data_IF_980812932765
#
_entry.id   IF_980812932765
#
_cell.length_a   1.000
_cell.length_b   1.000
_cell.length_c   1.000
_cell.angle_alpha   90.00
_cell.angle_beta   90.00
_cell.angle_gamma   90.00
#
_symmetry.space_group_name_H-M   'P 1'
#
loop_
_entity.id
_entity.type
_entity.pdbx_description
1 polymer ?
#
# COMPACT_ATOMS: atom_id res chain seq x y z
N UNK A 1 -15.10 4.34 3.87
CA UNK A 1 -14.36 4.89 4.88
C UNK A 1 -13.72 4.28 5.47
N UNK A 2 -11.97 4.36 5.51
CA UNK A 2 -11.61 3.86 5.50
C UNK A 2 -9.95 3.54 4.73
N UNK A 3 -10.27 3.95 3.69
CA UNK A 3 -8.85 3.62 2.85
C UNK A 3 -7.97 4.79 2.61
N UNK A 4 -7.02 4.12 2.21
CA UNK A 4 -5.56 5.28 2.19
C UNK A 4 -5.76 6.35 1.42
N UNK A 5 -6.02 7.18 1.91
CA UNK A 5 -6.37 8.61 0.95
C UNK A 5 -5.68 9.55 1.97
N UNK A 6 -4.88 10.27 1.03
CA UNK A 6 -3.88 11.41 1.87
C UNK A 6 -4.74 12.49 2.33
N UNK A 7 -5.96 13.39 1.37
CA UNK A 7 -6.51 14.35 1.73
C UNK A 7 -7.30 14.37 3.22
N UNK A 8 -7.21 13.10 3.67
CA UNK A 8 -8.48 12.97 4.86
C UNK A 8 -7.00 12.57 6.07
N UNK A 9 -5.77 12.49 5.69
CA UNK A 9 -4.64 12.29 6.61
C UNK A 9 -4.06 13.67 6.81
N UNK A 10 -3.54 14.15 5.73
CA UNK A 10 -2.84 15.68 5.75
C UNK A 10 -3.22 16.65 4.95
N UNK A 11 -2.90 18.05 5.33
CA UNK A 11 -3.71 18.97 4.24
C UNK A 11 -2.81 18.63 2.75
N UNK A 12 -3.49 18.76 1.63
CA UNK A 12 -2.54 19.04 0.06
C UNK A 12 -3.27 20.19 -0.02
N UNK A 13 -1.90 21.15 -1.11
CA UNK A 13 -2.70 22.30 -2.39
C UNK A 13 -4.03 22.30 -2.84
N UNK A 14 -3.71 20.72 -3.50
CA UNK A 14 -4.89 20.70 -4.58
C UNK A 14 -6.26 20.30 -3.96
N UNK A 15 -6.26 19.91 -3.05
CA UNK A 15 -7.49 20.00 -2.66
C UNK A 15 -8.45 20.91 -1.08
N UNK A 16 -9.40 21.36 -1.54
CA UNK A 16 -9.50 22.46 -0.82
C UNK A 16 -11.02 21.59 -0.27
N UNK A 17 -11.66 22.36 0.88
CA UNK A 17 -12.79 22.37 1.04
C UNK A 17 -14.24 22.28 -0.36
N UNK A 18 -13.24 22.91 -0.80
CA UNK A 18 -14.85 23.46 -2.54
C UNK A 18 -14.39 22.30 -3.29
N UNK A 19 -13.22 21.53 -2.83
CA UNK A 19 -13.48 20.13 -4.11
C UNK A 19 -14.43 19.18 -4.27
N UNK A 20 -15.19 19.07 -5.14
CA UNK A 20 -16.13 18.17 -5.51
C UNK A 20 -15.97 16.62 -5.82
N UNK A 21 -16.65 15.68 -4.86
CA UNK A 21 -16.37 14.64 -5.45
C UNK A 21 -17.83 13.95 -5.79
N UNK A 22 -18.09 12.91 -6.24
CA UNK A 22 -19.03 11.90 -6.51
C UNK A 22 -19.19 11.33 -5.10
N UNK A 23 -20.13 11.22 -4.70
CA UNK A 23 -20.24 10.40 -3.73
C UNK A 23 -20.14 8.93 -3.77
N UNK A 24 -19.43 8.33 -2.94
CA UNK A 24 -19.56 7.13 -2.83
C UNK A 24 -21.14 6.16 -2.08
N UNK A 25 -21.44 4.76 -2.46
CA UNK A 25 -22.75 4.18 -2.01
C UNK A 25 -22.87 4.30 -0.78
N UNK A 26 -23.74 4.87 -0.05
CA UNK A 26 -23.86 4.96 1.32
C UNK A 26 -23.76 6.10 1.86
N UNK A 27 -23.12 6.99 1.02
CA UNK A 27 -22.66 8.34 2.08
C UNK A 27 -24.08 9.28 1.45
N UNK A 28 -24.39 10.58 2.25
CA UNK A 28 -25.51 11.41 1.90
C UNK A 28 -24.20 12.65 1.41
N UNK A 29 -24.65 13.18 0.30
CA UNK A 29 -24.04 14.14 0.00
C UNK A 29 -24.24 15.58 0.59
N UNK A 30 -23.42 16.43 0.69
CA UNK A 30 -23.56 17.82 1.11
C UNK A 30 -23.73 18.94 0.24
N UNK A 31 -23.24 19.00 -1.01
CA UNK A 31 -23.35 19.98 -2.27
C UNK A 31 -23.76 19.18 -2.77
N UNK A 32 -23.91 20.37 -3.93
CA UNK A 32 -24.38 20.31 -5.60
C UNK A 32 -23.33 20.14 -6.45
N UNK A 33 -23.42 19.72 -7.63
CA UNK A 33 -22.34 19.63 -8.68
C UNK A 33 -21.85 20.93 -8.82
N UNK A 34 -22.06 22.44 -8.55
CA UNK A 34 -21.71 23.75 -8.35
C UNK A 34 -20.76 23.91 -7.20
N UNK A 35 -20.94 22.96 -5.89
CA UNK A 35 -20.27 23.06 -4.52
C UNK A 35 -20.88 24.07 -3.74
N UNK A 36 -22.56 24.22 -3.67
CA UNK A 36 -23.31 24.97 -2.84
C UNK A 36 -23.48 24.11 -1.84
N UNK A 37 -23.15 24.48 -1.00
CA UNK A 37 -24.00 23.69 0.35
C UNK A 37 -25.76 22.92 0.00
N UNK A 38 -26.31 21.88 0.58
CA UNK A 38 -27.23 21.79 -0.06
C UNK A 38 -28.26 20.67 1.43
N UNK A 39 -29.30 21.15 1.73
CA UNK A 39 -30.08 20.51 3.16
C UNK A 39 -30.74 19.42 2.46
N UNK A 40 -30.81 19.27 1.00
CA UNK A 40 -31.45 18.02 0.02
C UNK A 40 -30.12 17.09 -0.40
N UNK A 41 -30.43 16.00 -0.16
CA UNK A 41 -29.64 14.14 -0.79
C UNK A 41 -29.46 14.92 -2.03
N UNK A 42 -27.95 14.81 -2.24
CA UNK A 42 -26.85 15.04 -3.36
C UNK A 42 -26.38 13.94 -3.15
N UNK A 43 -25.50 13.65 -4.88
CA UNK A 43 -24.59 12.77 -5.11
C UNK A 43 -23.33 13.07 -5.08
N UNK A 44 -23.09 14.56 -4.61
CA UNK A 44 -21.74 15.02 -4.79
C UNK A 44 -21.55 15.42 -3.14
N UNK A 45 -20.52 15.19 -2.74
CA UNK A 45 -19.41 15.10 -1.34
C UNK A 45 -18.44 15.99 -1.58
N UNK A 46 -18.05 16.51 -0.53
CA UNK A 46 -17.24 17.49 -0.01
C UNK A 46 -16.33 16.52 0.81
N UNK A 47 -14.95 17.40 0.53
CA UNK A 47 -14.01 16.69 1.10
C UNK A 47 -14.14 15.92 2.63
N UNK A 48 -14.74 16.74 3.67
CA UNK A 48 -15.16 16.50 4.61
C UNK A 48 -16.32 15.69 5.17
N UNK A 49 -17.31 15.01 4.07
CA UNK A 49 -18.24 14.21 3.75
C UNK A 49 -17.17 12.95 3.63
N UNK A 50 -16.69 12.99 2.38
CA UNK A 50 -15.36 11.57 2.08
C UNK A 50 -15.08 11.02 3.06
N UNK A 51 -14.16 12.19 4.20
CA UNK A 51 -13.34 12.01 5.27
C UNK A 51 -13.74 11.98 6.46
N UNK A 52 -15.60 12.07 6.83
CA UNK A 52 -16.43 11.69 7.91
C UNK A 52 -16.17 12.66 8.56
N UNK A 53 -15.33 13.72 8.51
CA UNK A 53 -15.23 14.65 10.21
C UNK A 53 -16.37 15.06 10.34
N UNK A 54 -17.29 14.72 10.07
CA UNK A 54 -18.66 15.34 10.72
C UNK A 54 -18.93 17.05 10.58
N UNK A 55 -20.07 17.23 10.55
CA UNK A 55 -20.07 19.06 10.83
C UNK A 55 -19.24 19.61 11.59
N UNK A 56 -18.00 19.41 12.15
CA UNK A 56 -16.96 20.25 12.76
C UNK A 56 -16.09 19.86 11.91
N UNK A 57 -15.95 20.55 10.73
CA UNK A 57 -14.76 21.05 9.88
C UNK A 57 -14.84 22.36 10.63
N UNK A 58 -14.16 22.44 12.13
CA UNK A 58 -14.02 23.67 12.43
C UNK A 58 -12.60 24.39 11.49
N UNK A 59 -12.64 25.78 10.75
CA UNK A 59 -11.64 26.76 10.38
C UNK A 59 -10.55 26.19 11.17
N UNK A 60 -9.30 25.82 10.75
CA UNK A 60 -8.15 25.61 11.76
C UNK A 60 -7.73 24.46 12.45
N UNK A 61 -8.38 23.42 12.08
CA UNK A 61 -8.11 22.07 12.30
C UNK A 61 -7.61 20.92 11.03
N UNK A 62 -6.30 20.25 10.87
CA UNK A 62 -5.49 19.82 10.05
C UNK A 62 -6.02 18.48 10.16
N UNK A 63 -6.27 18.04 8.78
CA UNK A 63 -6.54 16.54 8.96
C UNK A 63 -5.44 15.21 9.17
N UNK A 64 -5.76 14.57 10.05
CA UNK A 64 -4.98 13.28 11.07
C UNK A 64 -5.38 12.01 10.88
N UNK A 65 -6.10 11.80 9.81
CA UNK A 65 -6.68 10.07 10.16
C UNK A 65 -6.01 9.03 9.38
N UNK A 66 -4.86 8.83 11.09
CA UNK A 66 -3.41 8.35 10.64
C UNK A 66 -3.65 7.04 10.48
N UNK A 67 -4.77 6.27 11.28
CA UNK A 67 -5.54 5.17 11.15
C UNK A 67 -5.59 4.31 9.50
N UNK A 68 -5.80 5.17 8.70
CA UNK A 68 -5.75 4.88 7.42
C UNK A 68 -4.48 4.45 6.66
N UNK A 69 -3.28 4.30 7.52
CA UNK A 69 -2.16 3.21 7.34
C UNK A 69 -2.33 1.90 7.87
N UNK A 70 -3.69 1.81 8.46
CA UNK A 70 -4.11 0.54 9.37
C UNK A 70 -4.95 -0.60 8.87
N UNK A 71 -6.29 0.00 8.66
CA UNK A 71 -7.88 -0.02 8.06
C UNK A 71 -7.31 -0.79 6.79
N UNK A 72 -6.78 0.20 5.78
CA UNK A 72 -6.94 -0.37 4.11
C UNK A 72 -6.18 -1.65 3.87
N UNK A 73 -5.95 -1.92 5.30
CA UNK A 73 -5.74 -3.35 4.84
C UNK A 73 -6.59 -4.93 4.99
N UNK A 74 -7.52 -4.23 5.70
CA UNK A 74 -8.72 -5.22 5.81
C UNK A 74 -9.50 -4.60 4.51
N UNK A 75 -9.48 -3.98 3.93
CA UNK A 75 -10.42 -3.33 2.80
C UNK A 75 -10.09 -3.75 1.41
N UNK A 76 -11.22 -4.16 0.57
CA UNK A 76 -10.78 -4.53 -0.88
C UNK A 76 -12.10 -3.88 -1.61
N UNK A 77 -11.16 -3.25 -2.84
CA UNK A 77 -12.73 -2.50 -3.81
C UNK A 77 -13.46 -3.59 -4.50
N UNK A 78 -14.31 -4.43 -4.11
CA UNK A 78 -14.88 -5.49 -4.76
C UNK A 78 -14.75 -6.51 -4.42
N UNK A 79 -15.84 -7.18 -4.91
CA UNK A 79 -15.25 -8.75 -5.10
C UNK A 79 -14.36 -9.67 -5.60
N UNK A 80 -13.54 -8.75 -7.24
CA UNK A 80 -12.71 -9.74 -8.17
C UNK A 80 -11.63 -9.46 -7.44
N UNK A 81 -10.85 -8.31 -6.66
CA UNK A 81 -10.07 -7.54 -6.04
C UNK A 81 -9.71 -8.29 -4.86
N UNK A 82 -10.64 -8.60 -3.70
CA UNK A 82 -10.92 -9.48 -2.80
C UNK A 82 -10.42 -10.91 -3.35
N UNK A 83 -10.75 -11.43 -3.80
CA UNK A 83 -10.77 -12.95 -4.29
C UNK A 83 -9.61 -13.28 -4.94
N UNK A 84 -8.84 -12.01 -5.84
CA UNK A 84 -7.26 -12.06 -6.41
C UNK A 84 -6.55 -12.21 -4.98
N UNK A 85 -6.64 -11.21 -4.18
CA UNK A 85 -5.98 -11.49 -2.85
C UNK A 85 -5.86 -12.60 -2.14
N UNK A 86 -7.03 -12.75 -1.72
CA UNK A 86 -7.47 -13.80 -0.81
C UNK A 86 -7.00 -14.91 -1.19
N UNK A 87 -6.94 -15.34 -2.66
CA UNK A 87 -6.15 -16.78 -3.32
C UNK A 87 -4.78 -17.08 -3.02
N UNK A 88 -4.00 -15.85 -3.52
CA UNK A 88 -2.49 -15.59 -3.22
C UNK A 88 -1.95 -15.60 -1.83
N UNK A 89 -3.26 -15.04 -1.13
CA UNK A 89 -2.73 -15.12 0.59
C UNK A 89 -2.72 -16.17 1.19
N UNK A 90 -4.00 -16.47 1.25
CA UNK A 90 -3.98 -18.13 1.46
C UNK A 90 -2.77 -19.00 1.01
N UNK A 91 -3.06 -19.20 -0.30
CA UNK A 91 -2.06 -20.37 -1.03
C UNK A 91 -0.53 -20.25 -0.48
N UNK A 92 -0.27 -18.76 -0.04
CA UNK A 92 1.18 -18.23 -0.03
C UNK A 92 1.44 -18.62 1.81
N UNK A 93 0.64 -17.93 2.27
CA UNK A 93 -0.02 -17.93 3.60
C UNK A 93 -0.10 -19.14 4.78
N UNK A 94 -0.61 -20.23 4.05
CA UNK A 94 -0.75 -21.17 5.12
C UNK A 94 0.65 -21.87 5.06
N UNK A 95 1.20 -22.18 4.13
CA UNK A 95 2.65 -22.59 3.74
C UNK A 95 3.66 -22.00 5.10
N UNK A 96 3.50 -20.47 4.96
CA UNK A 96 4.47 -19.73 5.49
C UNK A 96 4.25 -19.43 7.02
N UNK A 97 2.93 -19.74 7.29
CA UNK A 97 2.36 -19.88 8.62
C UNK A 97 3.04 -21.08 9.72
N UNK A 98 2.98 -22.23 8.66
CA UNK A 98 3.44 -23.96 9.22
C UNK A 98 4.96 -23.59 9.43
N UNK A 99 5.92 -22.86 8.54
CA UNK A 99 6.75 -22.59 8.59
C UNK A 99 7.78 -21.86 9.49
N UNK A 100 7.03 -20.72 9.84
CA UNK A 100 7.33 -19.38 10.48
C UNK A 100 6.60 -19.33 11.77
N UNK A 101 5.34 -19.81 11.78
CA UNK A 101 4.71 -19.54 13.09
C UNK A 101 3.68 -18.43 12.92
N UNK A 102 2.78 -17.90 13.60
CA UNK A 102 1.77 -17.38 13.67
C UNK A 102 1.98 -15.49 13.61
N UNK A 103 2.94 -15.84 15.17
CA UNK A 103 3.15 -14.35 15.32
C UNK A 103 4.31 -13.91 14.26
N UNK A 104 5.24 -14.27 14.01
CA UNK A 104 6.40 -14.10 12.98
C UNK A 104 5.84 -13.78 11.94
N UNK A 105 4.59 -14.50 11.16
CA UNK A 105 3.80 -14.07 9.75
C UNK A 105 3.11 -12.87 9.93
N UNK A 106 2.42 -12.79 11.32
CA UNK A 106 2.03 -11.69 11.81
C UNK A 106 2.31 -9.96 11.56
N UNK A 107 3.71 -10.16 12.28
CA UNK A 107 4.40 -9.00 12.17
C UNK A 107 4.88 -8.74 10.99
N UNK A 108 5.64 -9.82 9.77
CA UNK A 108 5.53 -9.64 8.58
C UNK A 108 4.91 -8.79 7.72
N UNK A 109 3.59 -9.57 7.61
CA UNK A 109 2.29 -8.95 7.19
C UNK A 109 2.37 -7.98 7.60
N UNK A 110 1.87 -7.59 8.83
CA UNK A 110 1.30 -6.06 9.01
C UNK A 110 2.72 -4.90 8.78
N UNK A 111 4.23 -5.48 8.77
CA UNK A 111 5.15 -4.58 8.56
C UNK A 111 4.89 -4.57 7.07
N UNK A 112 4.99 -4.92 6.33
CA UNK A 112 4.71 -5.09 5.12
C UNK A 112 3.45 -4.15 4.47
N UNK A 113 1.89 -4.47 5.17
CA UNK A 113 0.93 -3.65 4.89
C UNK A 113 1.50 -2.23 4.90
N UNK A 114 1.32 -2.09 6.20
CA UNK A 114 1.50 -0.50 6.57
C UNK A 114 2.69 0.06 5.73
N UNK A 115 4.07 -0.78 5.71
CA UNK A 115 5.20 0.42 4.83
C UNK A 115 4.62 0.15 3.41
N UNK A 116 3.91 -0.48 2.89
CA UNK A 116 3.24 -0.25 1.73
C UNK A 116 2.22 0.78 1.68
N UNK A 117 1.30 1.21 2.59
CA UNK A 117 0.67 2.61 2.26
C UNK A 117 1.22 3.50 2.57
N UNK A 118 2.01 3.56 3.81
CA UNK A 118 2.71 4.55 3.85
C UNK A 118 3.80 5.01 2.76
N UNK A 119 4.67 3.80 1.90
CA UNK A 119 5.09 4.24 0.57
C UNK A 119 4.06 4.62 -0.58
N UNK A 120 3.07 4.24 -0.82
CA UNK A 120 1.97 4.56 -1.47
C UNK A 120 1.63 6.06 -1.09
N UNK A 121 1.23 6.20 0.10
CA UNK A 121 0.48 8.06 0.13
C UNK A 121 1.84 8.82 -0.01
N UNK A 122 3.37 8.69 -0.27
CA UNK A 122 4.18 9.64 -0.77
C UNK A 122 4.29 9.71 -2.33
N UNK A 123 4.10 8.74 -3.15
CA UNK A 123 4.05 8.58 -4.33
C UNK A 123 2.62 8.46 -4.86
N UNK A 124 1.47 8.12 -4.67
CA UNK A 124 0.20 8.20 -5.33
C UNK A 124 -0.80 8.63 -4.38
N UNK A 125 -0.58 9.71 -3.96
CA UNK A 125 -1.42 10.52 -2.63
C UNK A 125 -2.79 10.64 -2.79
N UNK A 126 -3.11 11.00 -3.95
CA UNK A 126 -4.86 11.25 -4.42
C UNK A 126 -5.46 9.98 -4.82
N UNK A 127 -4.92 8.66 -5.15
CA UNK A 127 -5.74 8.11 -5.74
C UNK A 127 -6.01 7.08 -4.19
N UNK A 128 -7.00 7.01 -3.65
CA UNK A 128 -7.56 6.23 -2.42
C UNK A 128 -7.05 5.05 -3.09
N UNK A 129 -6.46 4.29 -2.02
CA UNK A 129 -6.21 2.72 -2.05
C UNK A 129 -6.31 1.64 -0.82
N UNK A 130 -6.83 0.12 -0.81
CA UNK A 130 -6.94 -0.53 0.01
C UNK A 130 -7.14 -1.81 -0.65
N UNK A 131 -7.06 -2.72 -0.03
CA UNK A 131 -6.40 -4.36 0.22
C UNK A 131 -4.97 -4.25 0.76
N UNK A 132 -5.28 -5.81 1.09
CA UNK A 132 -3.74 -6.26 1.58
C UNK A 132 -3.14 -6.73 0.97
N UNK A 133 -3.07 -6.42 -0.39
CA UNK A 133 -1.93 -6.87 -1.43
C UNK A 133 -0.50 -6.35 -1.24
N UNK A 134 -0.08 -5.42 -0.47
CA UNK A 134 1.05 -4.66 0.06
C UNK A 134 1.78 -6.03 0.67
N UNK A 135 1.01 -6.69 2.35
CA UNK A 135 1.37 -7.65 2.70
C UNK A 135 2.04 -8.94 1.93
N UNK A 136 1.13 -9.18 1.18
CA UNK A 136 0.91 -10.13 -0.27
C UNK A 136 2.28 -10.01 -0.59
N UNK A 137 2.62 -8.56 -1.21
CA UNK A 137 4.03 -8.56 -1.64
C UNK A 137 5.10 -8.90 -0.97
N UNK A 138 4.95 -8.55 0.21
CA UNK A 138 5.64 -8.93 1.71
C UNK A 138 6.12 -10.13 1.76
N UNK A 139 5.04 -11.36 1.58
CA UNK A 139 4.75 -12.44 1.05
C UNK A 139 5.89 -12.54 0.43
N UNK A 140 5.90 -12.68 -0.87
CA UNK A 140 6.84 -12.58 -1.94
C UNK A 140 8.26 -12.37 -1.37
N UNK A 141 8.81 -11.02 -1.18
CA UNK A 141 9.81 -10.73 -1.05
C UNK A 141 10.19 -11.86 -0.04
N UNK A 142 9.45 -12.26 0.92
CA UNK A 142 9.97 -13.25 2.21
C UNK A 142 10.22 -14.97 1.05
N UNK A 143 9.57 -15.27 0.62
CA UNK A 143 9.88 -16.49 -0.08
C UNK A 143 10.86 -16.33 -1.46
N UNK A 144 10.99 -14.64 -2.17
CA UNK A 144 12.38 -14.56 -2.40
C UNK A 144 13.54 -14.29 -1.78
N UNK A 145 13.48 -14.21 -0.49
CA UNK A 145 14.56 -14.24 0.63
C UNK A 145 15.52 -15.16 1.12
N UNK A 146 13.59 -16.20 0.63
CA UNK A 146 14.04 -17.84 1.41
C UNK A 146 15.11 -18.77 0.38
N UNK A 147 14.29 -18.53 -0.47
CA UNK A 147 15.31 -18.77 -2.14
C UNK A 147 17.01 -18.76 -2.52
N UNK A 148 16.93 -16.93 -2.17
CA UNK A 148 18.08 -16.68 -1.84
C UNK A 148 18.92 -17.46 -0.68
N UNK A 149 18.54 -16.84 0.53
CA UNK A 149 19.11 -17.56 1.56
C UNK A 149 19.36 -19.35 1.67
N UNK A 150 18.71 -20.10 0.86
CA UNK A 150 18.72 -21.70 0.80
C UNK A 150 18.91 -21.76 -0.72
N UNK A 151 19.79 -21.51 -1.67
CA UNK A 151 20.13 -21.30 -3.54
C UNK A 151 20.61 -22.50 -3.36
N UNK A 152 21.89 -23.03 -2.45
CA UNK A 152 22.76 -24.39 -2.34
C UNK A 152 21.46 -25.77 -2.03
N UNK A 153 20.48 -25.55 -1.54
CA UNK A 153 19.34 -26.48 -1.46
C UNK A 153 18.19 -27.12 -2.38
N UNK A 154 18.38 -25.69 -2.99
CA UNK A 154 17.07 -26.00 -4.27
C UNK A 154 17.74 -26.51 -5.81
N UNK A 155 17.12 -27.67 -6.32
CA UNK A 155 17.37 -27.60 -7.36
C UNK A 155 17.87 -27.32 -8.64
N UNK A 156 16.70 -26.28 -8.82
CA UNK A 156 16.69 -25.27 -10.02
C UNK A 156 16.58 -23.61 -9.52
N UNK A 157 17.60 -22.76 -9.39
CA UNK A 157 17.06 -21.89 -8.26
C UNK A 157 16.82 -20.63 -9.13
N UNK A 158 17.82 -20.76 -10.43
CA UNK A 158 17.92 -19.92 -11.90
C UNK A 158 16.05 -19.51 -12.12
N UNK A 159 15.46 -20.89 -12.49
CA UNK A 159 14.23 -21.16 -12.69
C UNK A 159 13.32 -20.49 -11.87
N UNK A 160 13.53 -21.28 -10.66
CA UNK A 160 12.07 -20.33 -9.26
C UNK A 160 12.68 -18.91 -9.33
N UNK A 161 14.08 -18.18 -9.26
CA UNK A 161 13.80 -16.75 -9.27
C UNK A 161 13.42 -16.15 -10.72
N UNK A 162 13.36 -16.87 -11.84
CA UNK A 162 13.04 -16.27 -12.97
C UNK A 162 11.27 -16.59 -13.31
N UNK A 163 10.29 -17.88 -12.89
CA UNK A 163 9.12 -17.61 -11.59
C UNK A 163 8.60 -16.67 -11.20
N UNK A 164 9.02 -16.37 -10.12
CA UNK A 164 9.27 -15.46 -8.83
C UNK A 164 9.57 -14.17 -9.58
N UNK A 165 10.24 -13.45 -10.46
CA UNK A 165 10.32 -12.42 -11.10
C UNK A 165 9.22 -11.96 -12.05
N UNK A 166 8.73 -13.30 -13.03
CA UNK A 166 7.73 -13.22 -13.79
C UNK A 166 6.29 -12.76 -13.05
N UNK A 167 6.22 -13.76 -12.38
CA UNK A 167 5.09 -13.35 -11.40
C UNK A 167 5.09 -11.79 -10.61
N UNK A 168 6.30 -11.24 -10.35
CA UNK A 168 6.48 -9.98 -9.66
C UNK A 168 5.94 -8.75 -11.09
N UNK A 169 6.41 -9.23 -12.33
CA UNK A 169 6.47 -8.66 -13.15
C UNK A 169 4.93 -8.15 -13.66
N UNK A 170 4.22 -9.68 -14.00
CA UNK A 170 2.87 -9.67 -14.56
C UNK A 170 2.07 -9.18 -13.29
N UNK A 171 2.09 -9.03 -12.21
CA UNK A 171 1.31 -8.35 -10.95
C UNK A 171 1.34 -7.13 -11.13
N UNK A 172 2.61 -6.64 -11.60
CA UNK A 172 2.71 -5.11 -11.21
C UNK A 172 2.45 -4.68 -12.73
N UNK A 173 2.38 -5.26 -13.67
CA UNK A 173 1.09 -5.21 -14.71
C UNK A 173 -0.30 -5.29 -14.70
N UNK A 174 -0.70 -6.13 -13.74
CA UNK A 174 -2.05 -6.17 -13.46
C UNK A 174 -2.15 -4.57 -12.29
N UNK A 175 -1.55 -4.20 -11.38
CA UNK A 175 -1.52 -3.05 -10.31
C UNK A 175 -1.51 -2.18 -11.61
N UNK A 176 -1.86 -1.68 -12.55
CA UNK A 176 -1.85 -0.42 -13.87
C UNK A 176 -3.78 -0.28 -13.96
N UNK A 177 -4.05 -1.48 -13.33
CA UNK A 177 -5.84 -1.19 -13.81
C UNK A 177 -6.42 0.05 -11.99
N UNK A 178 -7.58 0.01 -12.21
CA UNK A 178 -8.14 0.81 -11.18
C UNK A 178 -8.59 0.43 -10.15
N UNK A 179 -8.00 1.10 -9.59
CA UNK A 179 -8.11 0.89 -7.59
C UNK A 179 -7.15 0.19 -6.72
N UNK A 180 -6.16 -0.36 -7.67
CA UNK A 180 -4.56 -0.88 -7.25
C UNK A 180 -3.62 -0.06 -7.18
N UNK A 181 -2.83 0.12 -6.07
CA UNK A 181 -1.60 0.65 -6.12
C UNK A 181 -0.06 0.02 -5.86
N UNK A 182 0.21 -0.03 -7.36
CA UNK A 182 1.63 -0.24 -6.98
C UNK A 182 3.11 0.03 -6.29
N UNK A 183 2.40 1.24 -5.88
CA UNK A 183 3.72 2.10 -4.78
C UNK A 183 3.03 1.01 -3.77
N UNK A 184 1.88 0.78 -3.34
CA UNK A 184 1.87 0.25 -1.60
C UNK A 184 2.39 -1.23 -2.06
N UNK A 185 2.37 -1.80 -3.07
CA UNK A 185 3.35 -3.10 -3.81
C UNK A 185 4.35 -3.27 -3.34
N UNK A 186 5.32 -2.22 -4.01
CA UNK A 186 6.91 -1.99 -3.78
C UNK A 186 6.95 -1.88 -2.61
N UNK A 187 6.32 -0.76 -1.92
CA UNK A 187 6.75 -0.44 -0.55
C UNK A 187 6.60 -1.90 0.52
N UNK A 188 5.68 -2.36 0.47
CA UNK A 188 5.12 -3.46 0.92
C UNK A 188 5.95 -4.69 0.48
N UNK A 189 6.48 -4.90 -0.55
CA UNK A 189 7.72 -5.64 -1.13
C UNK A 189 9.02 -5.27 0.05
N UNK A 190 9.35 -3.92 -0.61
CA UNK A 190 10.51 -3.98 0.21
C UNK A 190 10.51 -3.67 1.53
N UNK A 191 9.81 -3.15 2.56
CA UNK A 191 9.51 -3.57 4.08
C UNK A 191 9.23 -4.87 4.42
N UNK A 192 8.77 -5.58 3.80
CA UNK A 192 8.59 -7.39 3.66
C UNK A 192 9.90 -7.62 3.81
N UNK A 193 10.73 -7.84 2.50
CA UNK A 193 12.11 -8.20 2.63
C UNK A 193 12.65 -7.82 4.07
N UNK A 194 12.98 -6.52 4.36
CA UNK A 194 13.77 -6.35 5.88
C UNK A 194 12.95 -7.05 6.56
N UNK A 195 11.44 -7.21 7.18
CA UNK A 195 11.06 -7.86 7.69
C UNK A 195 11.33 -9.37 8.24
N UNK A 196 11.34 -9.78 6.54
CA UNK A 196 11.58 -11.03 6.43
C UNK A 196 13.51 -11.38 7.24
N UNK A 197 13.96 -10.57 7.28
CA UNK A 197 15.53 -10.85 7.44
C UNK A 197 15.49 -10.84 9.31
N UNK A 198 14.49 -10.26 9.46
CA UNK A 198 14.11 -9.99 11.22
C UNK A 198 13.68 -11.25 12.09
N UNK A 199 12.03 -11.78 11.30
CA UNK A 199 11.37 -12.42 11.85
C UNK A 199 11.78 -13.96 11.30
N UNK A 200 12.04 -14.26 9.96
CA UNK A 200 12.10 -15.51 9.06
C UNK A 200 12.82 -16.27 10.00
N UNK A 201 13.12 -17.86 10.50
CA UNK A 201 13.45 -19.00 10.91
C UNK A 201 14.47 -19.11 10.16
N UNK A 202 15.92 -18.90 10.38
CA UNK A 202 17.26 -19.49 10.01
C UNK A 202 17.33 -20.64 10.22
N UNK A 203 17.54 -21.83 8.71
CA UNK A 203 18.48 -22.77 8.95
C UNK A 203 19.85 -22.60 8.74
N UNK A 204 20.61 -23.09 9.48
CA UNK A 204 22.10 -23.10 9.73
C UNK A 204 23.19 -23.97 9.05
N UNK A 205 23.95 -24.16 8.02
CA UNK A 205 24.76 -25.52 7.26
C UNK A 205 26.77 -25.12 8.00
N UNK A 206 26.20 -24.02 8.79
CA UNK A 206 27.96 -23.87 9.18
C UNK A 206 28.19 -22.66 10.04
N UNK A 207 29.12 -22.51 10.88
CA UNK A 207 29.24 -21.12 11.64
C UNK A 207 29.41 -20.13 11.33
N UNK A 208 30.08 -19.82 9.80
CA UNK A 208 30.36 -19.12 9.21
C UNK A 208 28.77 -18.33 8.29
N UNK A 209 27.79 -19.69 7.95
CA UNK A 209 26.14 -19.05 7.79
C UNK A 209 25.52 -18.06 8.84
N UNK A 210 25.64 -18.83 9.98
CA UNK A 210 25.08 -18.43 11.49
C UNK A 210 25.77 -16.89 11.81
N UNK A 211 26.82 -16.97 11.64
CA UNK A 211 27.12 -15.18 12.06
C UNK A 211 26.67 -14.31 10.96
N UNK A 212 26.79 -14.56 9.44
CA UNK A 212 26.28 -13.91 8.61
C UNK A 212 25.15 -13.72 8.64
N UNK A 213 24.14 -14.50 8.64
CA UNK A 213 22.53 -14.32 8.74
C UNK A 213 22.22 -13.69 9.90
N UNK A 214 22.95 -13.95 11.30
CA UNK A 214 22.69 -12.77 12.40
C UNK A 214 23.44 -11.15 12.03
N UNK A 215 24.58 -11.48 11.20
CA UNK A 215 24.82 -10.15 11.16
C UNK A 215 24.00 -8.94 9.99
N UNK A 216 22.76 -9.31 9.30
CA UNK A 216 22.10 -9.19 8.38
C UNK A 216 21.02 -8.78 9.67
N UNK A 217 20.76 -9.89 10.17
CA UNK A 217 19.22 -9.38 11.08
C UNK A 217 19.55 -8.22 11.73
N UNK A 218 21.23 -8.14 12.59
CA UNK A 218 21.36 -6.97 13.58
C UNK A 218 21.22 -5.79 12.62
N UNK A 219 21.65 -5.64 11.34
CA UNK A 219 21.40 -5.12 10.85
C UNK A 219 20.26 -4.34 9.66
N UNK A 220 19.28 -5.29 9.75
CA UNK A 220 17.88 -5.31 9.14
C UNK A 220 16.89 -4.46 10.21
N UNK A 221 17.30 -4.93 11.61
CA UNK A 221 16.54 -3.90 12.75
C UNK A 221 16.36 -2.64 12.96
N UNK A 222 18.00 -2.12 12.98
CA UNK A 222 17.83 -0.26 12.68
C UNK A 222 17.21 -0.15 11.26
N UNK A 223 17.37 -1.07 10.42
CA UNK A 223 17.04 -0.82 8.75
C UNK A 223 15.77 -0.42 8.76
N UNK A 224 14.95 -1.21 9.30
CA UNK A 224 13.39 -1.38 9.49
C UNK A 224 13.24 -0.05 10.07
N UNK A 225 13.45 0.64 11.21
CA UNK A 225 12.89 1.27 12.25
C UNK A 225 13.53 3.16 11.31
N UNK A 226 14.80 2.65 10.47
CA UNK A 226 15.22 3.91 9.74
C UNK A 226 14.10 4.31 8.36
N UNK A 227 13.87 2.99 7.62
CA UNK A 227 13.13 3.09 6.69
C UNK A 227 11.53 3.66 6.80
N UNK A 228 10.99 3.61 8.03
CA UNK A 228 9.83 3.72 8.72
C UNK A 228 9.81 4.94 9.07
N UNK A 229 10.85 5.46 9.41
CA UNK A 229 10.90 7.06 10.31
C UNK A 229 11.23 7.58 8.77
N UNK A 230 12.02 7.47 7.62
CA UNK A 230 12.37 8.52 6.46
C UNK A 230 10.85 8.34 5.73
N UNK A 231 9.91 6.82 5.33
CA UNK A 231 8.69 7.04 4.75
C UNK A 231 7.61 8.09 5.77
N UNK A 232 7.69 7.94 7.19
CA UNK A 232 6.55 8.81 8.32
C UNK A 232 7.21 10.25 8.08
N UNK A 233 8.48 11.03 7.76
CA UNK A 233 9.32 11.77 7.58
C UNK A 233 8.92 12.57 5.95
N UNK A 234 8.99 11.43 4.87
CA UNK A 234 8.68 12.14 3.79
C UNK A 234 7.27 12.51 3.54
N UNK A 235 6.12 11.74 4.30
CA UNK A 235 4.90 11.89 4.24
C UNK A 235 4.44 13.27 4.54
N UNK A 236 4.87 13.35 5.97
CA UNK A 236 4.28 14.66 6.59
C UNK A 236 5.61 16.14 5.66
N UNK A 237 6.67 15.72 5.68
CA UNK A 237 7.62 17.11 5.35
C UNK A 237 8.10 17.20 4.08
N UNK A 238 7.69 16.09 3.40
CA UNK A 238 7.47 16.09 1.66
C UNK A 238 5.60 17.54 1.30
N UNK A 239 6.59 18.26 0.56
CA UNK A 239 5.24 18.63 -0.12
C UNK A 239 4.15 18.02 -0.89
N UNK A 240 3.48 19.07 -2.14
CA UNK A 240 2.44 18.15 -2.76
C UNK A 240 4.29 17.49 -3.49
N UNK A 241 4.35 15.75 -3.50
CA UNK A 241 5.18 15.41 -3.96
C UNK A 241 4.99 15.09 -5.57
N UNK A 242 5.00 16.07 -6.55
CA UNK A 242 4.70 16.04 -8.02
C UNK A 242 5.88 14.88 -8.70
N UNK A 243 5.97 13.87 -8.29
CA UNK A 243 6.66 12.99 -9.11
C UNK A 243 5.91 12.91 -10.42
N UNK A 244 6.70 13.51 -11.67
CA UNK A 244 5.96 13.75 -13.21
C UNK A 244 5.80 11.69 -13.55
N UNK A 245 6.79 10.97 -13.05
CA UNK A 245 7.13 9.98 -13.85
C UNK A 245 6.16 8.87 -12.74
N UNK A 246 5.72 9.59 -11.84
CA UNK A 246 4.86 8.37 -10.58
C UNK A 246 3.44 7.73 -11.13
N UNK A 247 3.25 8.42 -12.07
CA UNK A 247 1.89 7.87 -12.96
C UNK A 247 1.95 7.07 -13.60
N UNK A 248 2.64 6.77 -14.63
CA UNK A 248 3.03 5.66 -14.89
C UNK A 248 3.50 4.72 -14.59
N UNK A 249 3.63 4.56 -13.34
CA UNK A 249 4.01 3.59 -12.37
C UNK A 249 2.86 2.94 -11.97
N UNK A 250 2.21 3.60 -12.12
CA UNK A 250 0.41 3.09 -11.48
C UNK A 250 -0.44 2.93 -12.93
N UNK A 251 -0.43 3.48 -13.90
CA UNK A 251 -0.89 3.72 -15.27
C UNK A 251 -0.09 3.34 -16.36
N UNK A 252 -1.08 3.23 -17.59
CA UNK A 252 -0.83 2.89 -18.62
C UNK A 252 -1.47 4.13 -19.80
N UNK A 253 -0.41 5.39 -20.22
CA UNK A 253 -1.14 6.33 -20.68
C UNK A 253 -2.15 5.70 -21.88
N UNK A 254 -3.11 6.89 -22.02
CA UNK A 254 -4.09 6.20 -23.12
C UNK A 254 -5.22 5.74 -22.49
N UNK A 255 -5.24 5.07 -21.62
CA UNK A 255 -6.61 4.36 -20.65
C UNK A 255 -7.42 5.33 -19.83
N UNK A 256 -8.62 5.14 -20.09
CA UNK A 256 -9.83 6.05 -19.41
C UNK A 256 -9.86 6.44 -17.99
N UNK A 257 -9.01 4.92 -17.44
CA UNK A 257 -9.48 5.28 -15.98
C UNK A 257 -7.85 6.10 -15.44
N UNK A 258 -7.21 6.38 -16.28
CA UNK A 258 -5.92 6.87 -15.91
C UNK A 258 -6.25 8.17 -15.24
N UNK A 259 -6.97 9.22 -16.16
CA UNK A 259 -7.19 10.39 -15.61
C UNK A 259 -8.15 10.36 -14.16
N UNK A 260 -9.21 9.17 -13.64
CA UNK A 260 -9.33 9.45 -12.56
C UNK A 260 -8.51 8.68 -12.10
N UNK A 261 -7.31 8.00 -12.10
CA UNK A 261 -6.61 7.71 -10.45
C UNK A 261 -5.96 8.89 -9.95
N UNK A 262 -5.24 9.70 -11.10
CA UNK A 262 -4.48 11.07 -11.07
C UNK A 262 -5.19 12.33 -10.58
N UNK A 263 -6.28 11.95 -10.62
CA UNK A 263 -7.37 13.42 -10.47
C UNK A 263 -7.71 14.38 -11.14
N UNK A 264 -6.96 13.87 -12.77
CA UNK A 264 -7.25 15.05 -13.89
C UNK A 264 -8.82 15.07 -14.18
N UNK A 265 -9.41 16.01 -13.70
CA UNK A 265 -10.94 15.92 -14.77
C UNK A 265 -10.54 16.08 -16.12
N UNK A 266 -11.41 15.21 -16.92
CA UNK A 266 -11.66 15.87 -17.97
C UNK A 266 -11.54 17.65 -17.97
N UNK A 267 -10.93 18.42 -18.70
CA UNK A 267 -11.32 19.73 -19.23
C UNK A 267 -12.33 19.70 -19.62
N UNK A 268 -13.75 20.21 -19.32
CA UNK A 268 -14.72 20.40 -20.41
C UNK A 268 -14.72 21.30 -20.85
#
# INVERSE_FOLDING_TARGET
MGARFVPCMRNMEQYNTSTIFVCPAGIPGSITSTGQPTTTKSDYCSLTDICGFGDSVYPGKTPNQWYRFLMPMLLHAGVVHFTMNMVFQVRQGIQMERDYGWWRMAAIYCASAIGGFIFGANYAPLTPSVGCSGAVYGLMACLLLDLFQNWRLIRRPYLEVFKMLFQIVISLLIGTFPSIDNFAHVGGFYCGLIAGLIFMPTVHFSKWDKWRKRGLMMLAVPGLVLIYVFLVKGFYDAGENTCPWCKYFNCIPGMPWCKAKWGETDEL
#
